data_IF_028096437556
#
_entry.id   IF_028096437556
#
_cell.length_a   1.000
_cell.length_b   1.000
_cell.length_c   1.000
_cell.angle_alpha   90.00
_cell.angle_beta   90.00
_cell.angle_gamma   90.00
#
_symmetry.space_group_name_H-M   'P 1'
#
loop_
_entity.id
_entity.type
_entity.pdbx_description
1 polymer ?
#
# COMPACT_ATOMS: atom_id res chain seq x y z
N UNK A 1 -21.67 1.61 -15.53
CA UNK A 1 -20.33 1.49 -16.03
C UNK A 1 -21.13 -0.38 -17.05
N UNK A 2 -21.63 -1.04 -16.21
CA UNK A 2 -22.01 -2.43 -16.56
C UNK A 2 -23.05 -1.74 -18.55
N UNK A 3 -24.09 -0.81 -18.43
CA UNK A 3 -24.72 -1.01 -19.54
C UNK A 3 -23.78 -0.30 -20.36
N UNK A 4 -22.81 0.70 -20.36
CA UNK A 4 -21.91 1.05 -20.98
C UNK A 4 -20.94 0.09 -21.51
N UNK A 5 -20.78 -1.13 -20.94
CA UNK A 5 -19.51 -2.09 -21.28
C UNK A 5 -20.42 -2.66 -22.53
N UNK A 6 -21.30 -2.84 -22.22
CA UNK A 6 -22.56 -4.04 -23.03
C UNK A 6 -22.43 -3.00 -24.30
N UNK A 7 -23.22 -1.42 -24.39
CA UNK A 7 -22.96 -0.46 -25.58
C UNK A 7 -21.96 -0.62 -26.22
N UNK A 8 -20.59 -0.15 -25.49
CA UNK A 8 -19.79 -0.30 -26.47
C UNK A 8 -18.27 -1.22 -26.43
N UNK A 9 -18.56 -2.65 -27.33
CA UNK A 9 -17.80 -3.33 -26.87
C UNK A 9 -16.45 -3.11 -27.04
N UNK A 10 -16.02 -2.00 -28.19
CA UNK A 10 -14.99 -2.07 -28.61
C UNK A 10 -13.85 -1.41 -27.45
N UNK A 11 -14.56 -0.91 -26.31
CA UNK A 11 -13.54 0.14 -25.70
C UNK A 11 -13.62 -1.18 -23.85
N UNK A 12 -12.20 -0.88 -23.39
CA UNK A 12 -12.12 -1.43 -21.84
C UNK A 12 -12.95 -0.35 -21.00
N UNK A 13 -13.51 -1.00 -20.02
CA UNK A 13 -14.17 -0.19 -18.52
C UNK A 13 -13.62 -1.13 -17.34
N UNK A 14 -13.01 -0.13 -16.29
CA UNK A 14 -12.97 -0.72 -15.15
C UNK A 14 -13.40 -0.25 -13.89
N UNK A 15 -13.61 -0.76 -13.42
CA UNK A 15 -13.85 -0.88 -11.76
C UNK A 15 -13.03 -0.69 -10.63
N UNK A 16 -12.54 0.49 -10.26
CA UNK A 16 -11.57 0.39 -9.18
C UNK A 16 -12.23 0.10 -7.60
N UNK A 17 -11.69 -0.30 -6.90
CA UNK A 17 -11.91 -0.36 -5.57
C UNK A 17 -11.21 -0.88 -5.24
N UNK A 18 -10.54 0.44 -4.01
CA UNK A 18 -9.89 0.35 -2.87
C UNK A 18 -10.28 0.11 -1.49
N UNK A 19 -9.19 -0.35 -1.24
CA UNK A 19 -9.33 -0.79 0.33
C UNK A 19 -10.26 -2.26 0.23
N UNK A 20 -10.63 -3.17 -0.58
CA UNK A 20 -11.66 -3.92 -0.56
C UNK A 20 -11.41 -4.83 0.87
N UNK A 21 -10.68 -5.12 1.64
CA UNK A 21 -11.03 -5.63 2.82
C UNK A 21 -11.30 -4.70 3.95
N UNK A 22 -11.30 -3.12 3.76
CA UNK A 22 -11.80 -2.43 5.00
C UNK A 22 -14.01 -2.81 5.55
N UNK A 23 -14.44 -3.73 4.24
CA UNK A 23 -15.26 -3.73 4.50
C UNK A 23 -15.41 -5.71 4.62
N UNK A 24 -16.61 -6.28 4.80
CA UNK A 24 -16.86 -7.96 4.20
C UNK A 24 -17.71 -7.71 2.92
N UNK A 25 -16.47 -8.13 2.29
CA UNK A 25 -16.39 -7.57 0.50
C UNK A 25 -17.44 -9.39 0.38
N UNK A 26 -17.18 -10.35 1.13
CA UNK A 26 -18.42 -11.52 0.10
C UNK A 26 -19.60 -11.01 0.92
N UNK A 27 -20.17 -10.07 1.54
CA UNK A 27 -21.04 -9.58 1.97
C UNK A 27 -21.59 -8.34 1.58
N UNK A 28 -20.46 -7.72 1.01
CA UNK A 28 -21.02 -6.86 0.13
C UNK A 28 -20.97 -6.90 -1.28
N UNK A 29 -20.47 -8.11 -1.93
CA UNK A 29 -20.68 -8.32 -3.28
C UNK A 29 -21.95 -9.05 -3.56
N UNK A 30 -22.69 -9.80 -2.37
CA UNK A 30 -23.91 -10.59 -2.23
C UNK A 30 -23.75 -11.51 -3.64
N UNK A 31 -24.57 -11.56 -4.25
CA UNK A 31 -24.93 -12.71 -5.83
C UNK A 31 -23.64 -11.82 -6.86
N UNK A 32 -23.46 -10.53 -6.31
CA UNK A 32 -22.37 -10.67 -8.00
C UNK A 32 -20.99 -11.15 -7.60
N UNK A 33 -20.72 -11.89 -6.80
CA UNK A 33 -19.93 -12.55 -6.22
C UNK A 33 -19.65 -14.03 -7.23
N UNK A 34 -20.78 -14.26 -7.48
CA UNK A 34 -20.68 -15.32 -8.76
C UNK A 34 -20.04 -15.48 -9.99
N UNK A 35 -20.46 -13.72 -10.26
CA UNK A 35 -20.04 -12.93 -11.57
C UNK A 35 -18.64 -12.72 -11.61
N UNK A 36 -17.73 -12.97 -11.34
CA UNK A 36 -16.73 -13.01 -10.43
C UNK A 36 -15.34 -14.03 -11.29
N UNK A 37 -16.37 -15.23 -11.30
CA UNK A 37 -15.89 -16.20 -12.21
C UNK A 37 -16.17 -16.40 -13.96
N UNK A 38 -15.26 -16.02 -14.56
CA UNK A 38 -14.91 -15.83 -15.37
C UNK A 38 -14.51 -17.12 -16.67
N UNK A 39 -14.89 -17.07 -17.75
CA UNK A 39 -14.71 -17.98 -18.80
C UNK A 39 -13.50 -17.87 -19.52
N UNK A 40 -12.63 -18.41 -19.43
CA UNK A 40 -11.47 -19.23 -19.88
C UNK A 40 -11.07 -19.79 -20.91
N UNK A 41 -9.49 -19.75 -21.83
CA UNK A 41 -9.49 -20.39 -23.13
C UNK A 41 -9.62 -22.21 -23.37
N UNK A 42 -9.33 -22.45 -22.26
CA UNK A 42 -9.18 -23.83 -22.04
C UNK A 42 -10.68 -24.56 -21.93
N UNK A 43 -11.77 -23.94 -21.98
CA UNK A 43 -13.13 -24.34 -21.50
C UNK A 43 -14.14 -23.71 -22.50
N UNK A 44 -13.82 -22.70 -22.87
CA UNK A 44 -14.83 -21.74 -23.72
C UNK A 44 -14.36 -21.26 -24.87
N UNK A 45 -15.11 -21.11 -26.14
CA UNK A 45 -15.05 -20.61 -27.36
C UNK A 45 -14.30 -19.22 -26.71
N UNK A 46 -13.43 -18.47 -28.05
CA UNK A 46 -12.68 -17.40 -27.88
C UNK A 46 -13.76 -15.85 -27.97
N UNK A 47 -14.70 -15.92 -28.35
CA UNK A 47 -15.71 -15.28 -28.00
C UNK A 47 -15.98 -14.73 -26.88
N UNK A 48 -16.29 -15.60 -25.65
CA UNK A 48 -16.94 -15.98 -24.53
C UNK A 48 -15.94 -15.32 -23.44
N UNK A 49 -14.79 -15.65 -23.79
CA UNK A 49 -13.28 -15.47 -23.16
C UNK A 49 -13.36 -14.35 -22.40
N UNK A 50 -13.20 -14.26 -20.85
CA UNK A 50 -13.15 -13.00 -19.95
C UNK A 50 -14.71 -12.88 -19.80
N UNK A 51 -15.86 -13.13 -20.48
CA UNK A 51 -17.33 -12.67 -19.18
C UNK A 51 -17.51 -13.60 -18.27
N UNK A 52 -18.26 -13.26 -17.37
CA UNK A 52 -18.61 -14.17 -16.24
C UNK A 52 -19.31 -15.55 -16.95
N UNK A 53 -18.92 -16.63 -16.19
CA UNK A 53 -19.37 -18.28 -16.12
C UNK A 53 -21.03 -18.07 -15.75
N UNK A 54 -21.17 -17.37 -14.91
CA UNK A 54 -22.36 -17.61 -14.24
C UNK A 54 -23.20 -16.12 -14.73
N UNK A 55 -24.68 -16.47 -14.70
CA UNK A 55 -25.14 -15.36 -14.42
C UNK A 55 -26.59 -15.05 -13.48
N UNK A 56 -26.67 -13.80 -12.91
CA UNK A 56 -27.28 -13.87 -11.91
C UNK A 56 -29.15 -12.87 -12.37
N UNK A 57 -30.10 -13.52 -11.95
CA UNK A 57 -31.02 -12.96 -12.18
C UNK A 57 -31.58 -11.91 -11.11
N UNK A 58 -31.40 -10.45 -11.63
CA UNK A 58 -31.89 -8.79 -11.06
C UNK A 58 -32.34 -8.37 -12.09
N UNK A 59 -33.87 -8.19 -11.93
CA UNK A 59 -35.34 -7.58 -12.89
C UNK A 59 -34.45 -6.23 -12.84
N UNK A 60 -34.07 -5.44 -12.38
CA UNK A 60 -33.79 -3.97 -12.30
C UNK A 60 -32.31 -3.82 -13.29
N UNK A 61 -31.45 -4.75 -12.62
CA UNK A 61 -30.54 -3.96 -13.80
C UNK A 61 -30.49 -4.84 -15.52
N UNK A 62 -31.05 -6.38 -15.15
CA UNK A 62 -31.54 -6.89 -16.69
C UNK A 62 -32.39 -6.16 -17.32
N UNK A 63 -33.30 -5.49 -16.58
CA UNK A 63 -34.24 -4.20 -17.64
C UNK A 63 -33.44 -2.92 -18.12
N UNK A 64 -32.59 -2.85 -16.97
CA UNK A 64 -31.50 -1.04 -17.74
C UNK A 64 -30.95 -1.24 -18.66
N UNK A 65 -30.02 -2.56 -17.97
CA UNK A 65 -28.53 -3.04 -18.68
C UNK A 65 -28.62 -3.64 -20.58
N UNK A 66 -30.55 -4.67 -20.57
CA UNK A 66 -30.38 -5.04 -21.74
C UNK A 66 -31.73 -4.76 -22.62
N UNK A 67 -32.52 -4.36 -21.63
CA UNK A 67 -33.98 -3.77 -22.31
C UNK A 67 -34.99 -4.84 -21.81
N UNK A 68 -34.41 -6.61 -21.44
CA UNK A 68 -35.03 -7.48 -20.81
C UNK A 68 -34.98 -7.86 -19.53
N UNK A 69 -36.45 -7.82 -18.68
CA UNK A 69 -36.09 -8.03 -17.66
C UNK A 69 -36.04 -9.24 -16.79
N UNK A 70 -35.77 -10.80 -17.40
CA UNK A 70 -35.67 -12.09 -17.52
C UNK A 70 -33.77 -12.20 -18.56
N UNK A 71 -33.23 -11.12 -18.94
CA UNK A 71 -32.28 -11.57 -19.29
C UNK A 71 -30.88 -11.42 -18.07
N UNK A 72 -30.33 -12.73 -18.28
CA UNK A 72 -29.20 -12.73 -17.10
C UNK A 72 -28.29 -12.08 -17.29
N UNK A 73 -27.69 -11.42 -15.85
CA UNK A 73 -27.26 -10.30 -15.67
C UNK A 73 -25.60 -11.04 -15.74
N UNK A 74 -24.79 -10.14 -16.77
CA UNK A 74 -23.32 -10.93 -16.50
C UNK A 74 -22.32 -9.31 -16.68
N UNK A 75 -21.09 -10.02 -16.01
CA UNK A 75 -20.16 -8.84 -16.53
C UNK A 75 -19.31 -9.07 -17.74
N UNK A 76 -19.20 -8.62 -18.74
CA UNK A 76 -18.71 -8.70 -20.11
C UNK A 76 -17.24 -8.49 -20.34
N UNK A 77 -16.99 -9.35 -21.41
CA UNK A 77 -15.49 -9.44 -20.99
C UNK A 77 -14.26 -8.06 -21.18
N UNK A 78 -14.99 -7.08 -21.89
CA UNK A 78 -14.10 -5.96 -21.60
C UNK A 78 -14.26 -4.81 -20.52
N UNK A 79 -15.70 -5.54 -19.28
CA UNK A 79 -15.63 -4.92 -18.24
C UNK A 79 -14.45 -5.50 -17.02
N UNK A 80 -13.36 -4.76 -16.51
CA UNK A 80 -12.50 -5.22 -15.51
C UNK A 80 -12.63 -4.85 -14.02
N UNK A 81 -12.66 -5.50 -13.15
CA UNK A 81 -12.63 -5.18 -11.67
C UNK A 81 -10.76 -4.92 -11.25
N UNK A 82 -10.61 -3.72 -11.03
CA UNK A 82 -9.01 -3.79 -9.93
C UNK A 82 -9.64 -3.30 -8.60
N UNK A 83 -8.97 -4.02 -7.41
CA UNK A 83 -9.04 -3.82 -6.30
C UNK A 83 -7.65 -4.03 -5.72
N UNK A 84 -7.85 -2.75 -4.43
CA UNK A 84 -6.27 -2.63 -3.41
C UNK A 84 -6.42 -3.42 -2.12
N UNK A 85 -6.07 -3.84 -1.69
CA UNK A 85 -6.48 -4.06 -0.31
C UNK A 85 -4.82 -4.18 1.00
N UNK A 86 -4.92 -3.83 2.21
CA UNK A 86 -3.66 -4.21 2.94
C UNK A 86 -3.97 -5.59 3.38
N UNK A 87 -3.38 -6.42 3.40
CA UNK A 87 -3.15 -7.74 4.05
C UNK A 87 -2.73 -7.71 5.61
N UNK A 88 -1.39 -6.42 5.71
CA UNK A 88 -0.81 -6.34 6.91
C UNK A 88 -1.80 -5.72 8.03
N UNK A 89 -2.95 -4.35 7.77
CA UNK A 89 -3.47 -3.93 8.74
C UNK A 89 -4.66 -4.59 9.29
N UNK A 90 -4.15 -4.27 10.83
CA UNK A 90 -5.37 -5.34 12.18
C UNK A 90 -6.45 -4.94 12.09
N UNK A 91 -7.16 -3.93 11.28
CA UNK A 91 -8.32 -3.57 11.41
C UNK A 91 -9.11 -3.86 10.12
N UNK A 92 -9.06 -5.16 9.49
CA UNK A 92 -9.58 -5.62 8.25
C UNK A 92 -10.15 -6.80 8.16
N UNK A 93 -11.14 -6.97 7.37
CA UNK A 93 -11.60 -8.30 7.55
C UNK A 93 -10.96 -9.36 6.33
N UNK A 94 -10.97 -10.43 7.18
CA UNK A 94 -10.05 -11.49 6.55
C UNK A 94 -11.06 -11.81 5.43
N UNK A 95 -10.68 -11.81 4.29
CA UNK A 95 -11.20 -12.92 2.74
C UNK A 95 -10.74 -14.01 3.11
N UNK A 96 -11.68 -14.96 2.66
CA UNK A 96 -11.92 -16.56 2.53
C UNK A 96 -11.46 -16.75 1.14
N UNK A 97 -10.75 -17.93 0.82
CA UNK A 97 -9.87 -18.39 0.10
C UNK A 97 -11.19 -18.60 -1.14
N UNK A 98 -12.24 -18.65 -1.34
CA UNK A 98 -13.58 -18.67 -2.17
C UNK A 98 -13.92 -17.43 -2.81
N UNK A 99 -13.60 -16.60 -2.45
CA UNK A 99 -13.39 -15.03 -2.46
C UNK A 99 -12.06 -15.01 -3.39
N UNK A 100 -10.93 -15.21 -2.71
CA UNK A 100 -9.55 -15.09 -3.12
C UNK A 100 -9.14 -15.38 -4.78
N UNK A 101 -9.93 -16.68 -4.89
CA UNK A 101 -9.45 -17.47 -6.13
C UNK A 101 -9.86 -16.83 -7.31
N UNK A 102 -11.00 -15.96 -6.99
CA UNK A 102 -11.55 -15.31 -8.10
C UNK A 102 -10.51 -13.89 -8.72
N UNK A 103 -9.67 -13.98 -7.97
CA UNK A 103 -9.41 -12.35 -8.43
C UNK A 103 -7.47 -13.30 -8.66
N UNK A 104 -7.17 -12.68 -9.68
CA UNK A 104 -5.41 -12.12 -10.12
C UNK A 104 -4.74 -11.64 -9.39
N UNK A 105 -4.36 -12.55 -7.95
CA UNK A 105 -3.45 -11.12 -6.95
C UNK A 105 -1.85 -10.92 -7.62
N UNK A 106 -1.41 -9.79 -7.47
CA UNK A 106 -0.14 -9.00 -7.51
C UNK A 106 0.11 -8.47 -6.01
N UNK A 107 1.20 -8.43 -5.73
CA UNK A 107 1.66 -8.17 -4.57
C UNK A 107 2.59 -6.84 -5.08
N UNK A 108 2.39 -6.04 -4.34
CA UNK A 108 3.22 -4.21 -4.49
C UNK A 108 4.24 -4.45 -3.31
N UNK A 109 5.48 -4.70 -4.46
CA UNK A 109 6.71 -4.54 -3.59
C UNK A 109 7.06 -3.07 -2.90
N UNK A 110 7.52 -3.14 -1.86
CA UNK A 110 7.91 -1.52 -1.27
C UNK A 110 9.14 -2.12 -1.41
N UNK A 111 9.56 -1.13 -2.69
CA UNK A 111 11.09 -1.68 -3.32
C UNK A 111 11.32 0.11 -3.54
N UNK A 112 12.29 0.64 -2.51
CA UNK A 112 12.71 2.13 -2.54
C UNK A 112 14.18 2.34 -3.76
N UNK A 113 14.53 1.23 -3.92
CA UNK A 113 15.66 1.08 -5.59
C UNK A 113 15.04 2.09 -6.72
N UNK A 114 13.63 1.29 -6.56
CA UNK A 114 12.54 1.58 -7.95
C UNK A 114 12.31 3.01 -8.09
N UNK A 115 12.36 3.74 -7.15
CA UNK A 115 11.66 4.97 -7.03
C UNK A 115 12.46 6.54 -6.79
N UNK A 116 12.58 7.19 -8.01
CA UNK A 116 12.79 8.62 -7.91
C UNK A 116 12.88 9.23 -6.88
N UNK A 117 11.41 9.14 -5.75
CA UNK A 117 11.15 9.59 -4.70
C UNK A 117 12.07 9.40 -3.84
N UNK A 118 12.41 7.95 -3.73
CA UNK A 118 13.41 7.43 -2.52
C UNK A 118 15.06 8.11 -2.70
N UNK A 119 15.09 8.74 -3.74
CA UNK A 119 16.41 10.13 -3.79
C UNK A 119 16.22 11.27 -3.25
N UNK A 120 15.24 11.33 -2.71
CA UNK A 120 14.65 12.99 -2.62
C UNK A 120 15.17 12.98 -0.78
N UNK A 121 15.77 14.00 -0.39
CA UNK A 121 16.84 14.43 0.84
C UNK A 121 15.45 14.75 1.16
N UNK A 122 16.14 14.61 3.01
CA UNK A 122 14.88 14.44 4.01
C UNK A 122 15.41 16.04 4.65
N UNK A 123 14.59 17.23 4.47
CA UNK A 123 15.73 18.77 5.16
C UNK A 123 16.09 18.80 6.05
N UNK A 124 17.65 19.63 6.09
CA UNK A 124 17.73 19.46 7.18
C UNK A 124 18.86 18.77 7.41
N UNK A 125 18.96 17.48 6.98
CA UNK A 125 19.76 16.27 7.02
C UNK A 125 20.89 15.91 5.60
N UNK A 126 21.66 14.74 5.90
CA UNK A 126 22.31 14.43 4.80
C UNK A 126 21.88 12.93 4.58
N UNK A 127 20.72 12.38 4.48
CA UNK A 127 20.43 11.24 4.27
C UNK A 127 18.41 11.19 3.29
N UNK A 128 18.72 10.38 2.64
CA UNK A 128 17.44 10.37 1.00
C UNK A 128 16.56 9.83 2.26
N UNK A 129 15.25 10.07 1.42
CA UNK A 129 14.22 9.50 2.21
C UNK A 129 14.15 8.04 2.04
N UNK A 130 14.59 7.44 1.18
CA UNK A 130 14.97 5.44 0.75
C UNK A 130 15.67 5.32 2.02
N UNK A 131 16.93 6.07 1.56
CA UNK A 131 17.81 5.74 2.88
C UNK A 131 17.06 5.70 4.16
N UNK A 132 16.81 6.52 4.88
CA UNK A 132 16.07 6.48 5.86
C UNK A 132 15.22 5.55 6.55
N UNK A 133 13.80 5.37 5.38
CA UNK A 133 12.80 4.30 5.23
C UNK A 133 13.17 2.59 4.97
N UNK A 134 14.12 2.43 4.44
CA UNK A 134 15.08 1.48 4.43
C UNK A 134 15.90 0.99 5.60
N UNK A 135 16.51 2.04 6.52
CA UNK A 135 17.04 1.43 7.78
C UNK A 135 16.39 1.18 8.83
N UNK A 136 15.03 2.19 8.69
CA UNK A 136 14.05 2.12 9.82
C UNK A 136 13.23 0.63 9.44
N UNK A 137 12.64 0.88 8.38
CA UNK A 137 12.10 -1.01 8.36
C UNK A 137 12.82 -2.14 8.45
N UNK A 138 14.07 -1.94 8.29
CA UNK A 138 15.17 -3.05 8.84
C UNK A 138 15.10 -3.24 10.58
N UNK A 139 14.96 -2.25 11.32
CA UNK A 139 14.98 -1.87 12.37
C UNK A 139 13.62 -2.73 13.12
N UNK A 140 12.34 -2.21 11.99
CA UNK A 140 11.24 -2.80 12.58
C UNK A 140 11.25 -4.41 12.84
N UNK A 141 11.29 -4.18 11.20
CA UNK A 141 11.14 -5.82 11.53
C UNK A 141 12.41 -6.73 12.35
N UNK A 142 13.21 -6.40 12.86
CA UNK A 142 14.55 -7.06 13.59
C UNK A 142 13.83 -6.43 15.08
N UNK A 143 13.27 -5.66 15.45
CA UNK A 143 12.51 -5.61 17.14
C UNK A 143 11.91 -5.79 17.39
N UNK A 144 10.76 -6.66 16.16
CA UNK A 144 9.45 -7.18 16.49
C UNK A 144 9.31 -8.75 16.05
N UNK A 145 10.33 -9.33 15.85
CA UNK A 145 10.56 -11.15 15.53
C UNK A 145 9.49 -11.66 16.01
N UNK A 146 9.14 -11.19 17.29
CA UNK A 146 8.02 -12.15 18.05
C UNK A 146 6.68 -11.89 18.05
N UNK A 147 5.86 -10.94 17.17
CA UNK A 147 5.10 -10.29 16.42
C UNK A 147 4.86 -10.61 15.35
N UNK A 148 3.29 -11.25 15.04
CA UNK A 148 3.14 -11.66 13.72
C UNK A 148 2.81 -9.91 12.95
N UNK A 149 2.76 -9.03 13.33
CA UNK A 149 2.65 -7.98 12.13
C UNK A 149 3.92 -6.69 12.50
N UNK A 150 5.14 -6.92 12.16
CA UNK A 150 5.80 -5.56 11.71
C UNK A 150 5.89 -5.22 10.42
N UNK A 151 5.11 -5.95 9.65
CA UNK A 151 4.76 -5.26 8.19
C UNK A 151 3.84 -4.30 7.87
N UNK A 152 2.82 -3.98 8.51
CA UNK A 152 1.73 -3.26 9.22
C UNK A 152 2.60 -1.59 9.18
N UNK A 153 3.76 -1.98 10.56
CA UNK A 153 4.59 -0.77 10.98
C UNK A 153 5.30 -0.07 9.68
N UNK A 154 6.18 -0.90 8.60
CA UNK A 154 7.19 -0.38 7.81
C UNK A 154 6.65 0.47 6.78
N UNK A 155 7.10 2.17 7.04
CA UNK A 155 7.04 2.85 6.02
C UNK A 155 7.05 2.52 4.67
N UNK A 156 6.06 2.78 4.07
CA UNK A 156 5.88 2.74 2.86
C UNK A 156 6.96 3.64 1.55
N UNK A 157 6.78 3.65 0.33
CA UNK A 157 7.55 4.80 -0.44
C UNK A 157 6.84 6.11 -0.28
N UNK A 158 5.74 6.30 -0.41
CA UNK A 158 4.87 6.82 -0.39
C UNK A 158 3.96 7.76 0.61
N UNK A 159 4.80 6.81 1.95
CA UNK A 159 4.34 7.48 3.47
C UNK A 159 4.41 8.43 4.02
N UNK A 160 5.98 9.31 3.03
CA UNK A 160 5.81 10.60 3.50
C UNK A 160 6.04 11.28 1.53
N UNK A 161 5.15 12.42 1.15
CA UNK A 161 5.03 12.87 -0.05
C UNK A 161 6.31 13.58 0.06
N UNK A 162 7.26 13.85 -1.39
CA UNK A 162 8.68 14.56 -1.36
C UNK A 162 8.09 16.32 -0.20
N UNK A 163 6.79 17.13 -0.31
CA UNK A 163 6.29 18.28 0.25
C UNK A 163 6.47 18.07 1.77
N UNK A 164 6.35 16.67 2.22
CA UNK A 164 6.64 16.17 3.44
C UNK A 164 7.81 15.47 3.85
N UNK A 165 8.67 16.08 3.44
CA UNK A 165 10.12 15.68 4.00
C UNK A 165 10.58 16.61 4.88
N UNK A 166 10.20 18.39 4.10
CA UNK A 166 10.13 19.23 5.06
C UNK A 166 10.22 19.37 6.62
N UNK A 167 10.98 20.07 7.17
CA UNK A 167 11.33 19.12 8.61
C UNK A 167 10.13 19.10 9.67
N UNK A 168 9.43 20.54 9.45
CA UNK A 168 8.13 20.21 10.38
C UNK A 168 6.88 19.26 10.16
N UNK A 169 7.03 19.07 8.78
CA UNK A 169 5.99 17.76 8.41
C UNK A 169 6.39 16.65 8.69
N UNK A 170 7.60 16.35 8.26
CA UNK A 170 8.55 15.46 8.97
C UNK A 170 8.38 14.75 10.49
N UNK A 171 8.84 15.42 11.60
CA UNK A 171 8.55 15.74 12.37
C UNK A 171 7.05 15.00 12.94
N UNK A 172 6.24 15.86 12.45
CA UNK A 172 4.61 15.58 12.69
C UNK A 172 4.15 14.42 12.33
N UNK A 173 4.76 14.03 11.15
CA UNK A 173 4.37 12.78 10.36
C UNK A 173 5.08 11.44 10.90
N UNK A 174 6.62 11.74 9.98
CA UNK A 174 7.31 10.46 10.27
C UNK A 174 7.92 9.85 11.85
N UNK A 175 8.33 10.92 12.55
CA UNK A 175 8.98 10.98 13.68
C UNK A 175 8.21 10.25 14.40
N UNK A 176 6.49 11.52 14.39
CA UNK A 176 5.33 10.76 15.32
C UNK A 176 5.23 9.44 15.02
N UNK A 177 4.36 9.08 13.83
CA UNK A 177 4.58 7.49 13.48
C UNK A 177 5.46 6.39 14.15
N UNK A 178 6.97 6.51 13.53
CA UNK A 178 7.82 6.05 14.61
C UNK A 178 7.72 6.19 15.59
N UNK A 179 6.84 7.11 16.97
CA UNK A 179 7.19 6.79 18.40
C UNK A 179 5.73 5.99 18.42
N UNK A 180 5.01 6.84 17.88
CA UNK A 180 3.44 6.28 18.77
C UNK A 180 3.13 4.98 17.71
N UNK A 181 3.55 4.62 16.76
CA UNK A 181 3.02 3.21 16.36
C UNK A 181 4.26 2.18 16.37
N UNK A 182 5.40 2.65 15.69
CA UNK A 182 6.17 1.35 15.12
C UNK A 182 7.15 0.97 16.08
N UNK A 183 7.69 1.77 17.14
CA UNK A 183 8.28 1.73 17.97
C UNK A 183 7.45 2.02 19.82
N UNK A 184 6.92 2.05 19.49
CA UNK A 184 5.65 2.38 21.15
C UNK A 184 5.90 1.91 21.96
N UNK A 185 6.37 0.78 21.91
CA UNK A 185 6.84 -0.62 23.31
C UNK A 185 8.15 0.07 23.80
N UNK A 186 8.59 0.54 22.91
CA UNK A 186 10.28 1.06 23.00
C UNK A 186 10.53 1.95 22.20
N UNK A 187 10.18 3.13 21.93
CA UNK A 187 10.77 4.16 21.30
C UNK A 187 12.34 4.07 21.22
N UNK A 188 12.99 3.77 22.75
CA UNK A 188 14.86 4.14 22.88
C UNK A 188 15.51 2.99 21.66
N UNK A 189 15.12 2.27 20.89
CA UNK A 189 15.31 1.11 19.97
C UNK A 189 16.06 2.65 18.74
N UNK A 190 14.87 3.43 18.34
CA UNK A 190 15.92 4.27 17.76
C UNK A 190 15.59 5.55 17.59
N UNK A 191 15.67 6.16 19.32
CA UNK A 191 15.37 7.34 19.64
C UNK A 191 16.39 7.54 21.05
N UNK A 192 17.44 8.70 20.80
CA UNK A 192 18.45 8.98 21.39
C UNK A 192 17.71 8.88 23.22
N UNK A 193 18.47 8.57 23.96
CA UNK A 193 18.43 9.03 25.86
C UNK A 193 17.47 10.62 26.16
N UNK A 194 17.89 10.97 25.28
CA UNK A 194 17.78 12.56 25.37
C UNK A 194 15.96 13.00 25.44
N UNK A 195 15.43 12.13 24.28
CA UNK A 195 14.34 12.04 23.95
C UNK A 195 13.63 11.45 24.80
N UNK A 196 12.31 12.00 25.47
CA UNK A 196 12.19 11.40 26.48
C UNK A 196 10.52 11.27 26.20
N UNK A 197 10.12 12.06 25.57
CA UNK A 197 8.53 12.31 25.27
C UNK A 197 8.41 12.64 23.73
N UNK A 198 7.33 12.63 23.15
CA UNK A 198 7.09 13.11 21.21
C UNK A 198 7.78 14.51 21.20
N UNK A 199 7.40 14.70 21.95
CA UNK A 199 7.29 16.17 22.19
C UNK A 199 8.98 17.14 22.35
N UNK A 200 9.78 16.23 23.22
CA UNK A 200 11.15 16.22 23.05
C UNK A 200 12.06 15.87 21.38
N UNK A 201 11.37 14.79 21.22
CA UNK A 201 11.76 14.42 19.53
C UNK A 201 11.35 15.59 18.45
N UNK A 202 10.16 16.11 18.76
CA UNK A 202 9.68 16.97 17.62
C UNK A 202 10.48 18.99 17.69
N UNK A 203 10.66 18.89 19.38
CA UNK A 203 11.18 20.54 19.08
C UNK A 203 12.90 19.88 19.19
N UNK A 204 13.83 18.88 19.42
CA UNK A 204 15.07 18.88 18.97
C UNK A 204 15.09 18.81 17.46
N UNK A 205 14.12 17.85 16.77
CA UNK A 205 14.53 17.66 15.68
C UNK A 205 14.07 19.28 14.67
N UNK A 206 13.09 20.24 14.83
CA UNK A 206 12.88 21.42 14.12
C UNK A 206 13.93 22.64 14.36
N UNK A 207 14.33 22.76 16.42
CA UNK A 207 15.49 23.62 16.72
C UNK A 207 16.95 23.18 16.28
N UNK A 208 17.34 22.04 15.42
CA UNK A 208 18.53 21.71 15.62
C UNK A 208 19.46 22.31 14.15
N UNK A 209 20.61 23.35 14.93
CA UNK A 209 21.13 23.59 13.89
C UNK A 209 22.16 22.22 13.18
N UNK A 210 22.99 21.33 13.40
CA UNK A 210 23.28 20.27 13.30
C UNK A 210 22.15 19.97 11.80
N UNK A 211 23.07 18.67 11.96
CA UNK A 211 21.75 17.61 11.25
C UNK A 211 20.54 16.89 12.38
N UNK A 212 19.52 17.27 11.66
CA UNK A 212 18.01 17.03 12.27
C UNK A 212 18.04 15.54 12.80
N UNK A 213 18.39 14.94 12.20
CA UNK A 213 18.26 13.40 12.33
C UNK A 213 19.33 12.76 13.59
N UNK A 214 20.77 13.53 13.48
CA UNK A 214 21.85 13.13 14.51
C UNK A 214 21.03 13.46 16.25
N UNK A 215 20.26 14.80 16.05
CA UNK A 215 20.07 15.35 17.19
C UNK A 215 18.75 14.23 17.52
N UNK A 216 17.90 13.39 17.30
CA UNK A 216 17.07 12.66 17.96
C UNK A 216 17.17 11.48 17.77
N UNK A 217 17.94 10.58 16.79
CA UNK A 217 18.29 9.13 16.59
C UNK A 217 19.49 9.03 17.61
N UNK A 218 19.60 7.69 17.50
CA UNK A 218 21.00 6.88 18.22
C UNK A 218 22.28 6.94 17.95
N UNK A 219 23.04 7.27 17.90
CA UNK A 219 24.34 7.17 17.33
C UNK A 219 24.37 6.28 16.34
N UNK A 220 24.42 4.99 16.88
CA UNK A 220 24.37 3.38 15.97
C UNK A 220 23.61 3.82 14.44
N UNK A 221 22.26 3.87 15.28
CA UNK A 221 20.87 4.04 13.71
C UNK A 221 21.38 5.58 12.83
N UNK A 222 21.86 6.33 13.07
CA UNK A 222 22.55 7.45 11.96
C UNK A 222 23.45 7.15 11.48
N UNK A 223 24.61 6.69 11.99
CA UNK A 223 25.90 5.95 11.25
C UNK A 223 25.37 4.68 10.50
N UNK A 224 24.51 3.97 10.66
CA UNK A 224 23.97 2.98 9.79
C UNK A 224 23.38 3.38 8.23
N UNK A 225 22.52 4.64 8.69
CA UNK A 225 22.44 5.83 7.37
C UNK A 225 23.41 5.90 6.74
N UNK A 226 24.08 6.98 7.47
CA UNK A 226 25.58 7.29 6.43
C UNK A 226 26.20 6.38 5.94
N UNK A 227 26.55 5.16 6.48
CA UNK A 227 26.96 4.61 6.03
C UNK A 227 26.23 3.69 4.47
N UNK A 228 24.98 3.47 4.57
CA UNK A 228 24.06 3.27 3.27
C UNK A 228 24.16 4.07 2.59
N UNK A 229 24.08 5.77 3.07
CA UNK A 229 23.72 6.60 1.77
C UNK A 229 25.48 7.11 1.40
N UNK A 230 26.67 5.94 1.83
CA UNK A 230 27.51 6.36 0.93
C UNK A 230 27.79 5.16 0.06
N UNK A 231 27.49 3.53 0.22
CA UNK A 231 27.21 2.79 -0.50
C UNK A 231 26.42 3.06 -1.72
N UNK A 232 25.41 3.17 -1.63
CA UNK A 232 24.33 3.94 -2.92
C UNK A 232 25.33 4.57 -3.63
N UNK A 233 25.93 5.79 -2.99
CA UNK A 233 26.44 7.00 -4.11
C UNK A 233 27.84 6.10 -4.75
N UNK A 234 28.30 5.07 -4.15
CA UNK A 234 29.92 4.62 -4.63
C UNK A 234 28.68 3.59 -6.04
N UNK A 235 27.86 2.82 -5.75
CA UNK A 235 26.60 2.10 -7.06
C UNK A 235 26.44 2.94 -8.10
N UNK A 236 26.04 4.13 -7.68
CA UNK A 236 25.75 5.50 -8.88
C UNK A 236 26.71 5.55 -9.51
N UNK A 237 28.00 5.89 -9.03
CA UNK A 237 29.43 6.75 -9.62
C UNK A 237 29.92 5.26 -10.85
N UNK A 238 29.58 3.92 -10.26
CA UNK A 238 29.79 2.99 -11.60
C UNK A 238 29.09 2.46 -12.65
N UNK A 239 27.93 3.28 -12.75
CA UNK A 239 26.42 3.13 -13.62
C UNK A 239 26.62 4.32 -14.65
#
# INVERSE_FOLDING_TARGET
MLKKAQEDPSNHYYLVIEELNRGNAPAIFGEIFQLLDRKDEDEFPAEEVGESEYGISNYDVAKEVYGDENHPVRIPSNMNILATMNTADQNVFTLDTAFLRRWSTRQIENNFEKSEHSKDMIDGTKVSWGTFATVINDMIIDSNTDMVSSADKCLGIYFAKKKELDADKFSEKVLKHLWDNAFRMDPTVIFNGSCKSLEDVVSKYETSEADKLESVLRTEVYEKMLLKMKQRNIENDEK
#
